data_IF_674680529649
#
_entry.id   IF_674680529649
#
_cell.length_a   1.000
_cell.length_b   1.000
_cell.length_c   1.000
_cell.angle_alpha   90.00
_cell.angle_beta   90.00
_cell.angle_gamma   90.00
#
_symmetry.space_group_name_H-M   'P 1'
#
loop_
_entity.id
_entity.type
_entity.pdbx_description
1 polymer ?
#
# COMPACT_ATOMS: atom_id res chain seq x y z
N UNK A 1 4.61 8.00 5.29
CA UNK A 1 5.00 5.95 4.87
C UNK A 1 5.96 5.86 6.10
N UNK A 2 7.64 5.83 6.49
CA UNK A 2 8.56 5.98 7.12
C UNK A 2 8.24 5.05 8.79
N UNK A 3 6.88 5.07 9.01
CA UNK A 3 5.87 4.46 10.37
C UNK A 3 5.40 3.42 10.39
N UNK A 4 4.48 3.33 8.96
CA UNK A 4 4.14 1.58 9.12
C UNK A 4 5.07 1.03 8.70
N UNK A 5 5.79 1.04 7.92
CA UNK A 5 7.19 -0.07 7.71
C UNK A 5 7.81 -0.63 9.09
N UNK A 6 8.49 0.75 9.86
CA UNK A 6 9.08 0.75 11.09
C UNK A 6 8.37 -0.38 11.57
N UNK A 7 6.99 -0.27 11.95
CA UNK A 7 5.49 -0.87 12.43
C UNK A 7 5.53 -2.58 12.35
N UNK A 8 5.39 -2.72 11.25
CA UNK A 8 5.39 -4.39 10.67
C UNK A 8 6.64 -5.04 10.70
N UNK A 9 8.08 -4.30 10.76
CA UNK A 9 9.06 -4.32 11.24
C UNK A 9 9.24 -5.11 12.36
N UNK A 10 8.66 -4.55 13.18
CA UNK A 10 9.18 -5.08 14.94
C UNK A 10 7.74 -6.01 14.88
N UNK A 11 6.54 -5.94 14.43
CA UNK A 11 5.46 -6.49 14.60
C UNK A 11 6.25 -8.58 14.04
N UNK A 12 6.82 -8.68 12.80
CA UNK A 12 6.99 -10.06 12.31
C UNK A 12 8.56 -10.47 12.48
N UNK A 13 9.17 -9.59 13.04
CA UNK A 13 10.77 -9.70 13.11
C UNK A 13 11.39 -10.41 11.60
N UNK A 14 11.09 -10.06 10.46
CA UNK A 14 11.59 -10.35 9.35
C UNK A 14 11.99 -8.73 8.68
N UNK A 15 13.56 -9.20 7.94
CA UNK A 15 13.79 -8.35 6.98
C UNK A 15 13.29 -8.50 5.28
N UNK A 16 12.88 -6.90 5.41
CA UNK A 16 11.68 -6.56 3.96
C UNK A 16 13.34 -6.83 3.23
N UNK A 17 12.59 -7.81 1.97
CA UNK A 17 13.46 -8.02 0.57
C UNK A 17 13.05 -7.05 0.09
N UNK A 18 11.88 -6.16 -0.08
CA UNK A 18 11.84 -4.80 -0.63
C UNK A 18 12.89 -3.62 -0.43
N UNK A 19 13.12 -3.28 -1.30
CA UNK A 19 13.83 -1.91 -0.51
C UNK A 19 13.37 -0.79 -1.21
N UNK A 20 11.83 -0.31 -1.85
CA UNK A 20 11.15 0.91 -2.01
C UNK A 20 9.51 0.00 -2.03
N UNK A 21 8.30 0.86 -1.62
CA UNK A 21 7.34 0.92 -2.28
C UNK A 21 7.41 1.72 -2.97
N UNK A 22 6.57 1.59 -4.45
CA UNK A 22 6.26 3.05 -4.93
C UNK A 22 4.62 2.83 -4.98
N UNK A 23 4.16 4.29 -4.96
CA UNK A 23 2.86 4.97 -5.12
C UNK A 23 2.65 5.77 -6.16
N UNK A 24 1.63 4.70 -6.50
CA UNK A 24 1.26 6.10 -8.09
C UNK A 24 -0.23 6.14 -8.56
N UNK A 25 -0.70 7.54 -8.21
CA UNK A 25 -2.09 8.06 -8.67
C UNK A 25 -2.13 8.29 -10.25
N UNK A 26 -3.33 7.64 -10.73
CA UNK A 26 -3.77 7.87 -12.14
C UNK A 26 -4.86 8.41 -11.72
N UNK A 27 -4.99 9.07 -12.56
CA UNK A 27 -5.86 10.38 -12.38
C UNK A 27 -7.78 10.08 -12.98
N UNK A 28 -7.77 8.85 -13.74
CA UNK A 28 -8.75 7.84 -13.44
C UNK A 28 -8.55 5.99 -13.96
N UNK A 29 -9.30 5.55 -12.99
CA UNK A 29 -8.81 4.62 -13.06
C UNK A 29 -10.28 3.69 -12.39
N UNK A 30 -10.36 2.28 -13.42
CA UNK A 30 -11.65 1.55 -13.27
C UNK A 30 -11.76 1.13 -12.07
N UNK A 31 -10.99 0.80 -11.22
CA UNK A 31 -11.43 -0.19 -10.00
C UNK A 31 -10.23 0.89 -8.73
N UNK A 32 -10.64 1.02 -7.31
CA UNK A 32 -10.21 2.06 -6.20
C UNK A 32 -8.88 1.41 -6.42
N UNK A 33 -8.14 0.52 -6.46
CA UNK A 33 -6.19 0.24 -6.76
C UNK A 33 -6.04 -1.42 -6.78
N UNK A 34 -4.68 -1.11 -7.38
CA UNK A 34 -4.39 -2.38 -8.01
C UNK A 34 -3.16 -2.70 -7.22
N UNK A 35 -2.63 -3.75 -6.53
CA UNK A 35 -1.53 -3.89 -5.57
C UNK A 35 -0.80 -5.02 -6.15
N UNK A 36 0.32 -4.56 -6.81
CA UNK A 36 1.61 -5.76 -7.04
C UNK A 36 2.60 -5.72 -6.03
N UNK A 37 3.63 -6.34 -6.30
CA UNK A 37 4.85 -6.49 -5.06
C UNK A 37 5.71 -5.37 -5.49
N UNK A 38 5.69 -4.34 -4.38
CA UNK A 38 6.73 -2.73 -4.90
C UNK A 38 5.84 -1.99 -5.48
N UNK A 39 4.81 -2.22 -5.24
CA UNK A 39 3.80 -1.15 -6.48
C UNK A 39 2.67 -1.20 -5.98
N UNK A 40 1.98 -0.05 -5.60
CA UNK A 40 0.80 0.43 -5.24
C UNK A 40 0.12 1.58 -6.60
N UNK A 41 -0.50 1.11 -7.38
CA UNK A 41 -1.50 1.54 -8.56
C UNK A 41 -3.13 2.41 -7.88
N UNK A 42 -3.05 3.68 -7.65
CA UNK A 42 -4.67 3.99 -7.22
C UNK A 42 -5.22 5.23 -7.82
N UNK A 43 -6.38 5.39 -7.92
CA UNK A 43 -7.02 6.29 -7.97
C UNK A 43 -6.54 7.80 -7.58
N UNK A 44 -6.02 8.58 -8.46
CA UNK A 44 -5.31 9.91 -7.71
C UNK A 44 -6.01 10.64 -6.55
N UNK A 45 -7.31 10.52 -6.48
CA UNK A 45 -8.36 10.90 -5.48
C UNK A 45 -8.15 10.93 -3.92
N UNK A 46 -7.64 9.26 -4.12
CA UNK A 46 -7.32 8.58 -2.71
C UNK A 46 -5.58 9.39 -1.98
N UNK A 47 -4.84 9.96 -2.74
CA UNK A 47 -3.85 11.00 -2.97
C UNK A 47 -3.17 12.17 -2.75
N UNK A 48 -4.85 12.72 -2.55
CA UNK A 48 -4.74 14.24 -2.18
C UNK A 48 -4.91 14.58 -0.89
N UNK A 49 -4.88 15.74 -0.59
CA UNK A 49 -4.43 16.66 0.77
C UNK A 49 -5.62 15.84 1.25
N UNK A 50 -5.24 15.28 2.75
CA UNK A 50 -6.40 14.81 3.89
C UNK A 50 -7.13 15.91 3.99
N UNK A 51 -6.97 17.24 4.16
CA UNK A 51 -7.73 18.09 4.09
C UNK A 51 -8.99 18.28 3.23
N UNK A 52 -8.61 18.01 2.25
CA UNK A 52 -9.49 18.13 0.65
C UNK A 52 -10.43 16.25 0.83
N UNK A 53 -10.01 15.52 1.44
CA UNK A 53 -10.76 14.25 1.61
C UNK A 53 -11.83 14.02 2.79
N UNK A 54 -12.49 13.33 1.97
CA UNK A 54 -13.55 12.85 3.00
C UNK A 54 -13.17 11.85 4.23
N UNK A 55 -13.56 11.61 5.33
CA UNK A 55 -13.64 10.60 5.85
C UNK A 55 -13.59 8.69 5.63
N UNK A 56 -14.24 9.19 4.93
CA UNK A 56 -14.47 7.59 3.91
C UNK A 56 -13.47 7.33 2.54
N UNK A 57 -13.16 8.54 2.15
CA UNK A 57 -11.67 8.59 1.03
C UNK A 57 -10.63 7.91 1.85
N UNK A 58 -10.53 8.81 2.94
CA UNK A 58 -9.17 8.72 3.60
C UNK A 58 -8.78 7.73 4.40
N UNK A 59 -10.01 6.97 5.15
CA UNK A 59 -9.95 5.20 5.42
C UNK A 59 -9.91 4.48 3.77
N UNK A 60 -10.69 4.64 2.94
CA UNK A 60 -10.02 3.83 1.87
C UNK A 60 -8.56 3.86 1.49
N UNK A 61 -7.77 5.11 0.78
CA UNK A 61 -6.73 5.41 1.15
C UNK A 61 -5.49 4.73 1.87
N UNK A 62 -6.16 4.97 3.29
CA UNK A 62 -5.34 4.09 4.69
C UNK A 62 -5.20 2.56 4.63
N UNK A 63 -6.74 2.18 4.22
CA UNK A 63 -6.90 0.75 3.92
C UNK A 63 -6.39 0.00 2.74
N UNK A 64 -5.93 0.65 1.28
CA UNK A 64 -5.47 0.26 0.37
C UNK A 64 -3.97 0.22 0.51
N UNK A 65 -3.08 1.33 1.21
CA UNK A 65 -1.86 1.45 1.52
C UNK A 65 -1.70 -0.05 2.35
N UNK A 66 -2.40 -0.04 3.41
CA UNK A 66 -1.77 -0.93 4.01
C UNK A 66 -2.10 -2.67 3.77
N UNK A 67 -2.88 -2.46 3.13
CA UNK A 67 -3.26 -3.83 2.73
C UNK A 67 -2.24 -3.83 1.01
N UNK A 68 -2.02 -3.27 0.08
CA UNK A 68 -0.68 -3.38 -0.27
C UNK A 68 0.73 -3.50 0.33
N UNK A 69 0.61 -2.67 1.15
CA UNK A 69 1.97 -3.14 1.79
C UNK A 69 1.95 -4.38 2.72
N UNK A 70 1.46 -4.80 3.48
CA UNK A 70 1.05 -6.44 3.87
C UNK A 70 1.27 -7.16 2.99
N UNK A 71 0.58 -7.31 1.36
CA UNK A 71 0.71 -8.24 0.40
C UNK A 71 2.13 -8.01 -0.15
N UNK A 72 2.88 -6.97 -0.34
CA UNK A 72 4.44 -6.79 -0.30
C UNK A 72 4.82 -7.80 0.32
N UNK A 73 4.61 -7.73 1.49
CA UNK A 73 5.44 -8.39 2.84
C UNK A 73 5.00 -9.79 2.87
N UNK A 74 4.05 -10.38 2.79
CA UNK A 74 3.36 -11.62 2.62
C UNK A 74 3.89 -12.36 1.71
N UNK A 75 4.11 -11.44 -0.12
CA UNK A 75 4.14 -12.58 -0.84
C UNK A 75 5.69 -12.50 -1.36
N UNK A 76 6.61 -11.74 -0.97
CA UNK A 76 8.02 -12.34 -0.45
C UNK A 76 8.11 -13.17 0.11
N UNK A 77 7.63 -13.62 1.10
CA UNK A 77 7.45 -14.31 2.66
C UNK A 77 7.16 -15.82 2.19
N UNK A 78 5.97 -15.76 1.42
CA UNK A 78 5.75 -17.14 1.14
C UNK A 78 5.03 -16.70 -0.52
N UNK A 79 5.99 -17.50 -1.22
CA UNK A 79 5.42 -17.08 -2.87
C UNK A 79 4.69 -18.88 -2.11
N UNK A 80 3.07 -18.71 -3.07
CA UNK A 80 2.38 -19.69 -2.53
C UNK A 80 2.80 -20.58 -4.02
N UNK A 81 3.60 -21.39 -4.00
CA UNK A 81 3.82 -22.09 -4.95
C UNK A 81 2.66 -23.11 -5.62
N UNK A 82 2.34 -22.69 -7.00
CA UNK A 82 1.19 -22.65 -7.94
C UNK A 82 1.70 -24.00 -8.56
#
# INVERSE_FOLDING_TARGET
>A
HTLLLKQLKLYFGLKVSLKKVDIVGLPRCLIPAVVYSGIIVMDEKYLQDSAKLTTWDYLKSVTIISYGIAHTWISNFVNIDS
#
